data_IF_335911608979
#
_entry.id   IF_335911608979
#
_cell.length_a   1.000
_cell.length_b   1.000
_cell.length_c   1.000
_cell.angle_alpha   90.00
_cell.angle_beta   90.00
_cell.angle_gamma   90.00
#
_symmetry.space_group_name_H-M   'P 1'
#
loop_
_entity.id
_entity.type
_entity.pdbx_description
1 polymer ?
#
# COMPACT_ATOMS: atom_id res chain seq x y z
N UNK A 1 62.58 -20.14 -25.19
CA UNK A 1 61.79 -20.30 -24.36
C UNK A 1 61.04 -18.87 -23.93
N UNK A 2 60.12 -18.37 -24.36
CA UNK A 2 59.41 -17.34 -24.19
C UNK A 2 58.07 -17.45 -24.33
N UNK A 3 57.21 -18.16 -24.52
CA UNK A 3 55.62 -18.97 -24.64
C UNK A 3 55.16 -19.41 -23.67
N UNK A 4 56.00 -20.29 -22.69
CA UNK A 4 55.48 -20.91 -21.76
C UNK A 4 55.42 -19.57 -20.45
N UNK A 5 55.46 -18.54 -20.17
CA UNK A 5 55.75 -17.51 -18.91
C UNK A 5 53.64 -16.54 -19.15
N UNK A 6 53.89 -16.45 -20.73
CA UNK A 6 52.51 -15.47 -21.18
C UNK A 6 51.11 -16.51 -20.50
N UNK A 7 51.09 -17.99 -20.80
CA UNK A 7 50.24 -18.71 -20.61
C UNK A 7 49.97 -18.83 -19.13
N UNK A 8 50.53 -18.89 -18.11
CA UNK A 8 50.35 -18.76 -16.83
C UNK A 8 49.50 -17.50 -16.60
N UNK A 9 49.62 -16.72 -16.89
CA UNK A 9 49.33 -14.93 -16.56
C UNK A 9 47.96 -14.73 -17.28
N UNK A 10 47.86 -15.09 -18.20
CA UNK A 10 46.49 -15.12 -18.64
C UNK A 10 45.19 -16.00 -18.03
N UNK A 11 45.82 -16.99 -17.22
CA UNK A 11 44.83 -18.12 -16.66
C UNK A 11 44.44 -17.62 -15.26
N UNK A 12 45.33 -17.12 -14.80
CA UNK A 12 44.87 -15.94 -13.38
C UNK A 12 44.64 -14.76 -13.56
N UNK A 13 44.28 -14.27 -14.69
CA UNK A 13 43.32 -13.22 -14.87
C UNK A 13 42.01 -13.59 -15.10
N UNK A 14 41.83 -14.43 -15.71
CA UNK A 14 40.65 -15.30 -15.84
C UNK A 14 39.89 -15.52 -14.61
N UNK A 15 40.49 -16.34 -13.55
CA UNK A 15 39.62 -16.64 -12.50
C UNK A 15 38.82 -15.48 -11.21
N UNK A 16 39.93 -14.16 -11.33
CA UNK A 16 39.71 -13.29 -10.94
C UNK A 16 38.27 -12.24 -11.68
N UNK A 17 37.90 -11.97 -12.69
CA UNK A 17 36.93 -11.51 -13.41
C UNK A 17 35.74 -12.44 -13.01
N UNK A 18 36.03 -13.63 -13.05
CA UNK A 18 34.70 -14.59 -13.19
C UNK A 18 34.04 -14.56 -11.42
N UNK A 19 35.20 -14.09 -10.06
CA UNK A 19 34.58 -14.22 -9.09
C UNK A 19 34.13 -13.00 -8.81
N UNK A 20 34.67 -11.39 -8.83
CA UNK A 20 34.28 -10.58 -9.19
C UNK A 20 32.64 -10.12 -9.55
N UNK A 21 32.04 -10.90 -11.13
CA UNK A 21 31.30 -10.95 -11.57
C UNK A 21 29.93 -11.75 -11.05
N UNK A 22 30.03 -12.78 -9.92
CA UNK A 22 29.01 -13.25 -9.48
C UNK A 22 28.52 -12.71 -8.17
N UNK A 23 29.65 -11.74 -7.27
CA UNK A 23 29.23 -11.43 -5.98
C UNK A 23 28.13 -9.60 -6.61
N UNK A 24 28.20 -9.35 -8.06
CA UNK A 24 27.48 -8.69 -7.94
C UNK A 24 26.04 -8.91 -8.42
N UNK A 25 25.72 -9.86 -8.63
CA UNK A 25 24.38 -10.47 -8.56
C UNK A 25 23.47 -10.97 -7.87
N UNK A 26 24.10 -11.14 -6.30
CA UNK A 26 23.58 -11.63 -5.06
C UNK A 26 23.18 -10.65 -3.94
N UNK A 27 23.04 -8.70 -4.41
CA UNK A 27 23.34 -7.87 -3.55
C UNK A 27 21.58 -7.41 -3.84
N UNK A 28 20.85 -7.76 -4.63
CA UNK A 28 19.59 -7.04 -5.43
C UNK A 28 18.25 -7.17 -5.10
N UNK A 29 17.91 -8.00 -4.16
CA UNK A 29 16.72 -9.19 -3.35
C UNK A 29 16.00 -8.30 -2.55
N UNK A 30 16.37 -7.03 -1.99
CA UNK A 30 15.28 -6.25 -1.04
C UNK A 30 13.96 -6.03 -1.81
N UNK A 31 13.67 -6.94 -2.13
CA UNK A 31 11.77 -6.55 -2.47
C UNK A 31 11.45 -5.93 -0.73
N UNK A 32 11.32 -4.59 -0.99
CA UNK A 32 10.59 -3.91 -0.45
C UNK A 32 9.23 -4.38 -1.05
N UNK A 33 8.16 -5.26 -0.10
CA UNK A 33 7.06 -5.16 -0.75
C UNK A 33 6.45 -3.55 -0.76
N UNK A 34 6.49 -3.26 -2.32
CA UNK A 34 5.39 -2.17 -2.52
C UNK A 34 4.35 -2.32 -2.30
N UNK A 35 3.77 -2.25 -0.90
CA UNK A 35 2.27 -2.29 -0.76
C UNK A 35 1.63 -0.96 -1.66
N UNK A 36 1.08 -1.79 -2.64
CA UNK A 36 0.58 -1.47 -3.84
C UNK A 36 -1.02 -1.57 -3.35
N UNK A 37 -1.83 -0.64 -3.99
CA UNK A 37 -3.42 -0.24 -3.34
C UNK A 37 -3.62 0.59 -2.24
N UNK A 38 -5.11 0.72 -1.89
CA UNK A 38 -5.54 1.91 -1.00
C UNK A 38 -5.07 1.86 0.39
N UNK A 39 -4.38 0.75 0.91
CA UNK A 39 -3.91 0.30 2.59
C UNK A 39 -2.12 1.23 2.51
N UNK A 40 -1.46 0.90 1.31
CA UNK A 40 -0.68 2.25 1.14
C UNK A 40 -0.72 3.49 0.52
N UNK A 41 -1.71 3.71 0.34
CA UNK A 41 -2.11 5.02 -0.39
C UNK A 41 -2.59 5.62 1.46
N UNK A 42 -3.18 5.02 2.04
CA UNK A 42 -4.00 5.67 3.50
C UNK A 42 -2.74 5.85 4.51
N UNK A 43 -2.05 4.97 4.40
CA UNK A 43 -0.78 4.76 5.58
C UNK A 43 0.01 6.33 6.11
N UNK A 44 0.26 6.97 5.17
CA UNK A 44 0.93 7.89 5.15
C UNK A 44 -0.09 8.96 5.97
N UNK A 45 -1.43 9.34 5.63
CA UNK A 45 -2.68 9.61 6.09
C UNK A 45 -3.24 9.58 8.11
N UNK A 46 -2.75 8.39 8.07
CA UNK A 46 -2.94 7.70 9.44
C UNK A 46 -2.01 8.21 9.99
N UNK A 47 -0.70 8.19 10.03
CA UNK A 47 0.86 8.68 10.33
C UNK A 47 0.88 10.42 10.83
N UNK A 48 -0.04 11.06 9.88
CA UNK A 48 -0.57 12.31 10.12
C UNK A 48 -1.55 12.94 11.23
N UNK A 49 -2.33 11.90 10.81
CA UNK A 49 -3.66 11.91 12.13
C UNK A 49 -3.50 11.18 13.19
N UNK A 50 -2.02 10.66 13.74
CA UNK A 50 -1.77 10.36 15.20
C UNK A 50 -0.54 11.23 15.14
N UNK A 51 0.57 11.73 14.95
CA UNK A 51 1.32 12.63 15.04
C UNK A 51 1.09 14.05 14.14
N UNK A 52 0.42 15.06 14.71
CA UNK A 52 0.13 16.46 13.96
C UNK A 52 1.69 17.26 13.94
N UNK A 53 2.94 16.98 14.71
CA UNK A 53 3.77 17.55 14.71
C UNK A 53 4.99 17.22 13.58
N UNK A 54 4.47 15.98 12.93
CA UNK A 54 5.38 15.37 11.85
C UNK A 54 5.24 16.08 10.46
N UNK A 55 6.14 17.21 10.22
CA UNK A 55 6.13 18.59 9.24
C UNK A 55 6.40 17.15 7.55
N UNK A 56 5.62 16.17 7.94
CA UNK A 56 5.90 15.04 6.50
C UNK A 56 4.81 15.92 5.36
N UNK A 57 5.44 16.29 4.37
CA UNK A 57 4.66 17.02 3.48
C UNK A 57 3.33 15.88 2.69
N UNK A 58 2.35 16.50 2.83
CA UNK A 58 1.07 15.61 2.58
C UNK A 58 1.47 15.64 1.26
N UNK A 59 1.35 14.08 0.82
CA UNK A 59 1.27 13.60 -0.38
C UNK A 59 0.90 13.60 -1.55
N UNK A 60 0.78 13.29 -2.65
CA UNK A 60 -0.74 13.24 -3.93
C UNK A 60 -0.82 11.60 -3.20
N UNK A 61 -0.40 11.00 -2.90
CA UNK A 61 -1.03 9.15 -2.24
C UNK A 61 -2.08 9.78 -1.10
N UNK A 62 -1.59 10.52 -0.07
CA UNK A 62 -2.52 10.81 1.34
C UNK A 62 -4.04 11.65 0.72
N UNK A 63 -3.76 12.33 -0.58
CA UNK A 63 -4.98 12.91 -1.08
C UNK A 63 -5.49 12.31 -2.05
N UNK A 64 -4.89 11.13 -2.36
CA UNK A 64 -5.52 10.07 -3.09
C UNK A 64 -6.75 9.36 -2.13
N UNK A 65 -5.99 8.71 -0.99
CA UNK A 65 -6.51 8.21 -0.25
C UNK A 65 -8.10 9.21 0.39
N UNK A 66 -7.37 10.55 0.84
CA UNK A 66 -8.62 11.28 1.29
C UNK A 66 -9.87 11.32 0.51
N UNK A 67 -9.83 11.68 -0.81
CA UNK A 67 -10.49 11.76 -1.74
C UNK A 67 -11.44 10.54 -2.18
N UNK A 68 -10.99 9.25 -2.42
CA UNK A 68 -11.32 8.11 -2.44
C UNK A 68 -12.41 7.68 -0.98
N UNK A 69 -12.09 7.53 -0.01
CA UNK A 69 -12.83 7.83 1.12
C UNK A 69 -13.69 8.69 1.37
N UNK A 70 -13.61 9.95 1.02
CA UNK A 70 -14.94 11.04 0.78
C UNK A 70 -16.10 10.25 -0.18
N UNK A 71 -14.92 10.00 -1.18
CA UNK A 71 -16.35 9.60 -2.47
C UNK A 71 -17.32 8.53 -1.90
N UNK A 72 -16.43 7.43 -1.35
CA UNK A 72 -17.05 6.42 -0.40
C UNK A 72 -18.33 6.50 -0.07
N UNK A 73 -17.85 7.14 1.16
CA UNK A 73 -18.71 7.99 1.85
C UNK A 73 -20.12 8.61 1.47
N UNK A 74 -20.04 9.84 0.60
CA UNK A 74 -21.19 10.13 -0.25
C UNK A 74 -21.94 9.24 -1.47
N UNK A 75 -20.93 8.43 -2.23
CA UNK A 75 -21.99 7.12 -2.28
C UNK A 75 -23.13 6.30 -1.84
N UNK A 76 -22.06 6.00 -0.78
CA UNK A 76 -22.68 5.35 -0.02
C UNK A 76 -24.22 5.97 1.00
N UNK A 77 -23.79 7.23 1.86
CA UNK A 77 -25.03 7.85 2.07
C UNK A 77 -26.28 8.19 0.86
N UNK A 78 -25.67 8.68 -0.52
CA UNK A 78 -26.60 9.19 -1.31
C UNK A 78 -27.46 7.62 -1.17
N UNK A 79 -26.89 6.27 -1.86
CA UNK A 79 -27.12 4.92 -2.84
C UNK A 79 -28.16 4.66 -0.65
N UNK A 80 -27.73 4.59 -0.21
CA UNK A 80 -27.96 3.45 0.82
C UNK A 80 -29.60 3.62 0.79
N UNK A 81 -30.12 4.32 0.64
CA UNK A 81 -31.85 4.41 1.30
C UNK A 81 -32.59 3.59 -0.39
N UNK A 82 -31.73 2.96 -1.33
CA UNK A 82 -32.14 3.19 -2.91
C UNK A 82 -31.34 1.06 -3.03
N UNK A 83 -30.56 0.86 -1.88
CA UNK A 83 -30.32 -0.66 -1.73
C UNK A 83 -30.86 -1.60 -0.84
N UNK A 84 -30.67 -2.84 -0.66
CA UNK A 84 -31.76 -3.92 -0.22
C UNK A 84 -31.41 -3.68 1.39
N UNK A 85 -31.86 -3.82 2.08
CA UNK A 85 -31.43 -3.76 3.70
C UNK A 85 -30.13 -4.45 3.92
N UNK A 86 -29.60 -5.77 3.50
CA UNK A 86 -28.56 -6.97 3.71
C UNK A 86 -27.21 -5.99 3.14
N UNK A 87 -27.40 -4.81 2.62
CA UNK A 87 -26.30 -3.76 1.59
C UNK A 87 -26.38 -2.66 2.75
N UNK A 88 -27.48 -2.39 3.51
CA UNK A 88 -27.21 -0.96 4.08
C UNK A 88 -26.55 -0.70 4.81
N UNK A 89 -26.06 0.77 5.25
CA UNK A 89 -25.38 1.13 6.11
C UNK A 89 -26.05 2.38 7.27
N UNK A 90 -25.73 1.77 8.28
CA UNK A 90 -26.41 2.52 9.32
C UNK A 90 -25.44 3.59 9.69
N UNK A 91 -25.38 4.53 9.41
CA UNK A 91 -24.72 5.72 9.14
C UNK A 91 -25.63 6.26 10.69
N UNK A 92 -23.98 6.90 11.62
CA UNK A 92 -24.34 7.72 13.03
C UNK A 92 -25.27 8.86 12.26
N UNK A 93 -25.78 9.75 13.41
CA UNK A 93 -27.08 10.93 13.27
C UNK A 93 -25.98 12.21 12.97
N UNK A 94 -24.33 11.72 13.28
CA UNK A 94 -23.74 12.61 12.63
C UNK A 94 -22.96 12.42 11.32
N UNK A 95 -21.92 13.47 10.66
CA UNK A 95 -21.44 13.06 9.87
C UNK A 95 -20.04 12.59 10.37
N UNK A 96 -19.73 11.88 10.02
CA UNK A 96 -18.50 10.49 9.98
C UNK A 96 -17.52 11.47 9.28
N UNK A 97 -16.44 12.01 10.47
CA UNK A 97 -15.48 12.76 9.76
C UNK A 97 -13.92 11.66 8.77
N UNK A 98 -13.75 12.63 7.79
CA UNK A 98 -12.90 11.70 6.58
C UNK A 98 -11.93 10.53 7.67
N UNK A 99 -11.34 11.65 8.41
CA UNK A 99 -10.26 10.88 9.58
C UNK A 99 -10.79 9.76 9.72
N UNK A 100 -12.10 9.52 10.44
CA UNK A 100 -12.37 8.46 11.42
C UNK A 100 -12.68 7.56 10.33
N UNK A 101 -13.31 7.85 9.27
CA UNK A 101 -13.29 6.76 8.05
C UNK A 101 -12.27 6.22 7.75
N UNK A 102 -11.16 6.79 7.55
CA UNK A 102 -9.82 6.38 7.01
C UNK A 102 -9.13 5.55 7.43
N UNK A 103 -9.72 5.75 9.52
CA UNK A 103 -8.82 4.90 10.38
C UNK A 103 -9.79 3.41 10.32
N UNK A 104 -11.30 3.42 9.74
CA UNK A 104 -11.98 2.22 10.12
C UNK A 104 -11.61 1.40 8.72
N UNK A 105 -11.28 2.22 7.41
CA UNK A 105 -10.82 1.11 6.00
C UNK A 105 -8.74 0.78 6.12
N UNK A 106 -8.22 1.27 7.05
CA UNK A 106 -7.34 1.50 7.37
C UNK A 106 -7.02 -0.23 8.34
N UNK A 107 -8.09 -0.06 9.29
CA UNK A 107 -8.26 -1.51 10.17
C UNK A 107 -8.57 -2.34 9.69
N UNK A 108 -9.34 -2.56 8.51
CA UNK A 108 -10.55 -3.63 8.03
C UNK A 108 -8.98 -3.70 6.89
N UNK A 109 -8.43 -3.11 6.05
CA UNK A 109 -7.33 -3.66 5.51
C UNK A 109 -5.95 -4.49 5.65
N UNK A 110 -6.11 -4.07 6.87
CA UNK A 110 -4.97 -4.69 7.63
C UNK A 110 -5.18 -6.36 8.23
N UNK A 111 -6.50 -6.25 8.49
CA UNK A 111 -7.03 -7.94 9.41
C UNK A 111 -7.48 -8.46 7.60
N UNK A 112 -7.92 -7.84 6.65
CA UNK A 112 -8.78 -8.44 5.37
C UNK A 112 -7.37 -9.43 4.74
N UNK A 113 -8.03 -10.46 4.23
CA UNK A 113 -7.30 -11.16 2.98
C UNK A 113 -7.60 -11.03 1.54
N UNK A 114 -8.23 -10.19 1.18
CA UNK A 114 -9.04 -10.07 0.09
C UNK A 114 -8.42 -8.72 -0.56
N UNK A 115 -7.33 -9.62 -1.38
CA UNK A 115 -6.30 -8.70 -2.09
C UNK A 115 -7.09 -8.32 -3.41
N UNK A 116 -7.82 -9.16 -3.84
CA UNK A 116 -7.87 -9.70 -5.49
C UNK A 116 -9.21 -8.58 -5.71
N UNK A 117 -10.25 -7.67 -5.30
CA UNK A 117 -11.24 -6.31 -5.06
C UNK A 117 -10.24 -5.45 -5.05
N UNK A 118 -11.20 -4.61 -5.89
CA UNK A 118 -10.75 -2.82 -6.09
C UNK A 118 -11.01 -2.00 -4.46
N UNK A 119 -10.02 -0.86 -4.60
CA UNK A 119 -10.03 -0.17 -3.49
C UNK A 119 -11.30 0.21 -3.26
N UNK A 120 -12.18 1.04 -4.21
CA UNK A 120 -13.53 1.23 -3.79
C UNK A 120 -14.38 0.31 -3.48
N UNK A 121 -14.35 -1.03 -3.99
CA UNK A 121 -15.24 -2.03 -2.83
C UNK A 121 -14.64 -2.61 -1.87
N UNK A 122 -13.01 -2.61 -1.27
CA UNK A 122 -12.47 -2.74 -0.10
C UNK A 122 -13.14 -1.59 0.64
N UNK A 123 -13.30 -0.11 0.25
CA UNK A 123 -13.27 0.68 1.20
C UNK A 123 -14.94 0.69 1.76
N UNK A 124 -15.94 0.44 0.95
CA UNK A 124 -17.37 0.03 1.02
C UNK A 124 -17.97 -0.85 1.69
N UNK A 125 -16.56 -2.30 1.55
CA UNK A 125 -16.95 -2.91 2.85
C UNK A 125 -16.72 -3.18 4.36
N UNK A 126 -15.39 -2.34 4.75
CA UNK A 126 -14.71 -1.76 5.55
C UNK A 126 -15.82 -0.94 6.07
N UNK A 127 -16.69 -0.02 5.36
CA UNK A 127 -17.54 1.01 5.86
C UNK A 127 -18.72 0.18 6.34
N UNK A 128 -18.84 -0.58 5.59
CA UNK A 128 -20.75 -1.13 5.71
C UNK A 128 -19.64 -1.98 7.29
N UNK A 129 -18.90 -2.81 7.36
CA UNK A 129 -18.82 -3.60 8.83
C UNK A 129 -18.29 -3.15 9.96
N UNK A 130 -18.38 -1.63 9.56
CA UNK A 130 -18.28 -0.76 10.56
C UNK A 130 -19.35 -0.19 11.24
N UNK A 131 -20.08 -0.11 10.66
CA UNK A 131 -21.63 0.51 10.59
C UNK A 131 -22.74 -0.07 10.31
N UNK A 132 -23.46 -1.55 10.46
CA UNK A 132 -23.98 -2.09 9.78
C UNK A 132 -25.40 -2.11 10.28
N UNK A 133 -26.12 -1.95 10.00
CA UNK A 133 -27.94 -2.31 10.02
C UNK A 133 -27.96 -3.64 10.49
#
# INVERSE_FOLDING_TARGET
MSFAFYAGWIMRLQAVVCIGLVGLIAGAQAHAKEEVGLLAQCKGVVQHLDNPRIEDRVTVSDGLCVGMIEGVLKTMFVLNSKLPKEFQTCFPRREIPVAEAVRVVVAYLKESEMTEIDDATQAMFAIQEAYPC
#
